data_IF_233383647526
#
_entry.id   IF_233383647526
#
_cell.length_a   1.000
_cell.length_b   1.000
_cell.length_c   1.000
_cell.angle_alpha   90.00
_cell.angle_beta   90.00
_cell.angle_gamma   90.00
#
_symmetry.space_group_name_H-M   'P 1'
#
loop_
_entity.id
_entity.type
_entity.pdbx_description
1 polymer ?
#
# COMPACT_ATOMS: atom_id res chain seq x y z
N UNK A 1 -88.31 -56.42 -23.94
CA UNK A 1 -87.27 -56.55 -22.94
C UNK A 1 -86.70 -55.20 -22.70
N UNK A 2 -86.67 -54.75 -21.45
CA UNK A 2 -86.11 -53.88 -21.13
C UNK A 2 -84.39 -54.25 -20.06
N UNK A 3 -83.12 -54.34 -20.03
CA UNK A 3 -82.41 -55.01 -19.25
C UNK A 3 -82.10 -53.35 -18.81
N UNK A 4 -82.19 -52.93 -17.13
CA UNK A 4 -81.65 -52.11 -16.60
C UNK A 4 -80.46 -52.50 -15.74
N UNK A 5 -79.27 -51.55 -16.32
CA UNK A 5 -78.08 -51.34 -15.89
C UNK A 5 -77.98 -50.88 -14.66
N UNK A 6 -77.67 -51.82 -13.93
CA UNK A 6 -77.18 -51.83 -12.33
C UNK A 6 -76.01 -50.26 -12.65
N UNK A 7 -76.18 -49.46 -12.49
CA UNK A 7 -74.81 -48.23 -12.37
C UNK A 7 -74.68 -48.95 -10.62
N UNK A 8 -73.48 -49.58 -10.41
CA UNK A 8 -72.54 -49.66 -8.94
C UNK A 8 -71.92 -48.60 -8.48
N UNK A 9 -72.68 -47.70 -7.82
CA UNK A 9 -71.92 -46.61 -7.10
C UNK A 9 -70.91 -47.22 -6.14
N UNK A 10 -69.48 -46.97 -6.88
CA UNK A 10 -68.64 -47.15 -5.92
C UNK A 10 -68.61 -46.14 -5.00
N UNK A 11 -68.28 -46.69 -3.77
CA UNK A 11 -68.28 -46.13 -2.17
C UNK A 11 -66.90 -45.04 -2.33
N UNK A 12 -67.37 -43.72 -1.87
CA UNK A 12 -66.21 -42.78 -1.90
C UNK A 12 -65.55 -42.99 -0.68
N UNK A 13 -64.50 -43.52 -1.23
CA UNK A 13 -63.47 -43.81 0.40
C UNK A 13 -62.83 -42.51 1.15
N UNK A 14 -63.52 -42.33 1.61
CA UNK A 14 -63.10 -41.17 3.18
C UNK A 14 -61.84 -41.58 3.47
N UNK A 15 -60.47 -40.18 3.58
CA UNK A 15 -59.32 -40.55 4.19
C UNK A 15 -59.76 -40.89 5.53
N UNK A 16 -58.89 -41.85 5.71
CA UNK A 16 -58.46 -42.53 7.32
C UNK A 16 -57.81 -41.60 8.15
N UNK A 17 -57.91 -41.66 9.40
CA UNK A 17 -57.18 -41.02 10.09
C UNK A 17 -55.52 -40.67 10.16
N UNK A 18 -55.05 -41.83 10.06
CA UNK A 18 -53.69 -42.32 9.91
C UNK A 18 -53.11 -41.45 8.79
N UNK A 19 -54.08 -41.72 7.30
CA UNK A 19 -53.64 -40.79 6.03
C UNK A 19 -53.50 -39.28 6.45
N UNK A 20 -53.99 -39.03 7.39
CA UNK A 20 -53.78 -37.73 7.58
C UNK A 20 -53.20 -37.17 8.71
N UNK A 21 -52.81 -38.32 9.57
CA UNK A 21 -51.40 -37.90 10.63
C UNK A 21 -50.21 -38.58 9.70
N UNK A 22 -49.89 -38.78 9.23
CA UNK A 22 -48.78 -39.60 8.04
C UNK A 22 -48.36 -38.01 7.10
N UNK A 23 -49.53 -37.58 6.94
CA UNK A 23 -49.85 -36.54 5.71
C UNK A 23 -49.24 -35.17 6.58
N UNK A 24 -49.27 -34.63 7.33
CA UNK A 24 -48.55 -34.07 7.93
C UNK A 24 -47.61 -34.04 9.02
N UNK A 25 -47.58 -35.08 9.56
CA UNK A 25 -46.12 -35.72 10.01
C UNK A 25 -44.74 -35.72 8.94
N UNK A 26 -44.99 -36.06 7.30
CA UNK A 26 -44.44 -35.45 6.73
C UNK A 26 -44.10 -34.32 5.91
N UNK A 27 -45.05 -33.49 5.97
CA UNK A 27 -45.24 -32.09 5.59
C UNK A 27 -44.69 -31.53 7.00
N UNK A 28 -44.31 -31.75 8.14
CA UNK A 28 -43.69 -31.15 9.37
C UNK A 28 -42.29 -31.02 8.81
N UNK A 29 -42.00 -32.29 8.79
CA UNK A 29 -40.50 -33.02 8.37
C UNK A 29 -40.37 -32.83 7.44
N UNK A 30 -40.20 -32.37 6.49
CA UNK A 30 -40.52 -31.58 4.85
C UNK A 30 -40.08 -30.13 5.55
N UNK A 31 -40.74 -29.49 5.99
CA UNK A 31 -40.43 -28.26 6.63
C UNK A 31 -39.54 -27.92 7.46
N UNK A 32 -39.14 -28.57 8.16
CA UNK A 32 -38.10 -28.88 9.55
C UNK A 32 -36.42 -29.22 8.51
N UNK A 33 -36.40 -29.67 7.30
CA UNK A 33 -35.15 -29.91 6.40
C UNK A 33 -35.19 -28.57 5.82
N UNK A 34 -36.54 -28.14 5.21
CA UNK A 34 -35.88 -27.08 4.33
C UNK A 34 -35.80 -25.57 5.64
N UNK A 35 -36.33 -25.29 6.49
CA UNK A 35 -35.70 -24.70 7.31
C UNK A 35 -34.54 -24.73 8.11
N UNK A 36 -33.59 -25.68 8.20
CA UNK A 36 -32.57 -26.36 8.58
C UNK A 36 -31.39 -25.98 7.32
N UNK A 37 -31.76 -26.03 5.81
CA UNK A 37 -31.36 -25.82 4.85
C UNK A 37 -31.39 -24.06 4.49
N UNK A 38 -32.11 -23.47 5.37
CA UNK A 38 -32.44 -22.01 4.71
C UNK A 38 -31.20 -21.64 5.85
N UNK A 39 -31.32 -21.74 7.30
CA UNK A 39 -30.61 -21.59 8.46
C UNK A 39 -29.19 -21.77 7.94
N UNK A 40 -28.85 -22.89 7.57
CA UNK A 40 -27.63 -22.59 7.20
C UNK A 40 -27.13 -22.10 6.00
N UNK A 41 -27.82 -22.29 5.06
CA UNK A 41 -27.18 -21.21 3.97
C UNK A 41 -27.12 -19.47 4.24
N UNK A 42 -28.15 -18.92 4.86
CA UNK A 42 -28.24 -17.76 5.72
C UNK A 42 -26.94 -17.36 6.64
N UNK A 43 -26.83 -18.41 7.42
CA UNK A 43 -25.42 -18.14 8.07
C UNK A 43 -24.14 -18.77 7.18
N UNK A 44 -23.62 -18.89 6.83
CA UNK A 44 -22.88 -19.56 5.21
C UNK A 44 -22.84 -18.30 4.41
N UNK A 45 -23.82 -17.36 4.32
CA UNK A 45 -23.51 -16.18 3.50
C UNK A 45 -23.38 -15.30 4.16
N UNK A 46 -23.81 -15.04 5.52
CA UNK A 46 -23.32 -14.05 6.33
C UNK A 46 -21.95 -14.01 7.03
N UNK A 47 -21.44 -15.19 7.02
CA UNK A 47 -19.50 -15.16 7.00
C UNK A 47 -19.21 -15.21 6.12
N UNK A 48 -19.33 -15.46 5.09
CA UNK A 48 -18.53 -15.19 3.92
C UNK A 48 -18.54 -13.74 3.34
N UNK A 49 -19.79 -12.68 3.61
CA UNK A 49 -19.85 -11.57 3.12
C UNK A 49 -18.86 -10.85 4.03
N UNK A 50 -18.65 -11.13 5.52
CA UNK A 50 -17.86 -10.33 6.50
C UNK A 50 -16.44 -10.86 6.40
N UNK A 51 -15.86 -11.76 6.02
CA UNK A 51 -14.69 -12.23 5.07
C UNK A 51 -14.23 -11.33 4.72
N UNK A 52 -15.33 -11.84 3.26
CA UNK A 52 -14.71 -10.85 1.88
C UNK A 52 -14.48 -9.49 2.61
N UNK A 53 -15.54 -8.38 3.14
CA UNK A 53 -15.21 -7.48 3.01
C UNK A 53 -14.36 -6.86 4.01
N UNK A 54 -13.72 -7.61 4.69
CA UNK A 54 -12.10 -6.69 5.22
C UNK A 54 -10.97 -7.17 4.82
N UNK A 55 -11.41 -8.69 4.25
CA UNK A 55 -10.06 -8.50 2.98
C UNK A 55 -10.01 -7.63 1.89
N UNK A 56 -11.16 -7.44 1.62
CA UNK A 56 -11.30 -6.35 0.36
C UNK A 56 -10.51 -4.90 0.89
N UNK A 57 -10.82 -4.46 2.20
CA UNK A 57 -10.23 -3.22 2.75
C UNK A 57 -8.78 -2.82 3.07
N UNK A 58 -8.56 -4.57 3.54
CA UNK A 58 -7.11 -4.82 3.54
C UNK A 58 -6.27 -4.59 2.43
N UNK A 59 -6.64 -4.88 1.23
CA UNK A 59 -6.51 -4.51 0.00
C UNK A 59 -6.05 -3.44 -0.79
N UNK A 60 -7.39 -2.86 -0.29
CA UNK A 60 -7.51 -1.32 -0.65
C UNK A 60 -6.57 -0.41 0.19
N UNK A 61 -6.14 -0.88 1.29
CA UNK A 61 -5.10 -0.49 1.85
C UNK A 61 -3.61 -0.46 1.98
N UNK A 62 -2.99 -1.68 1.42
CA UNK A 62 -1.83 -2.21 0.44
C UNK A 62 -1.44 -1.55 -0.47
N UNK A 63 -2.65 -0.97 -1.56
CA UNK A 63 -2.78 -0.37 -2.58
C UNK A 63 -2.26 0.83 -2.61
N UNK A 64 -2.83 1.42 -1.94
CA UNK A 64 -2.70 3.02 -0.94
C UNK A 64 -1.22 3.23 -0.93
N UNK A 65 -0.49 2.09 -0.01
CA UNK A 65 0.45 2.17 1.10
C UNK A 65 1.50 2.39 -0.58
N UNK A 66 1.00 0.96 -1.19
CA UNK A 66 2.41 1.02 -2.45
C UNK A 66 2.12 1.68 -3.57
N UNK A 67 0.88 2.37 -3.57
CA UNK A 67 0.93 3.83 -4.31
C UNK A 67 1.84 4.75 -3.97
N UNK A 68 1.71 5.43 -1.92
CA UNK A 68 2.64 6.12 -2.21
C UNK A 68 3.45 5.95 -1.74
N UNK A 69 4.53 4.67 -1.73
CA UNK A 69 5.74 4.81 -1.96
C UNK A 69 6.17 4.45 -3.64
N UNK A 70 5.59 3.85 -4.69
CA UNK A 70 5.49 4.50 -6.08
C UNK A 70 5.74 6.03 -6.14
N UNK A 71 5.10 6.91 -5.61
CA UNK A 71 5.07 8.00 -5.56
C UNK A 71 6.17 9.10 -4.88
N UNK A 72 6.96 8.28 -4.75
CA UNK A 72 8.14 9.39 -3.68
C UNK A 72 8.92 10.14 -5.02
N UNK A 73 9.08 11.17 -4.38
CA UNK A 73 9.82 12.30 -5.04
C UNK A 73 10.97 12.67 -5.05
N UNK A 74 11.74 12.58 -5.33
CA UNK A 74 13.53 12.79 -5.35
C UNK A 74 13.65 14.59 -4.59
N UNK A 75 12.98 14.93 -3.59
CA UNK A 75 13.23 16.74 -3.26
C UNK A 75 14.78 16.35 -2.79
N UNK A 76 15.26 17.59 -2.93
CA UNK A 76 17.02 17.44 -2.66
C UNK A 76 17.28 17.80 -1.69
N UNK A 77 17.77 17.81 -0.39
CA UNK A 77 18.35 18.82 0.75
C UNK A 77 18.74 19.84 0.18
N UNK A 78 18.17 21.39 0.82
CA UNK A 78 19.20 22.50 0.38
C UNK A 78 20.64 22.40 1.00
N UNK A 79 21.96 21.65 1.12
CA UNK A 79 22.70 21.96 1.49
C UNK A 79 24.00 22.84 1.47
N UNK A 80 24.37 23.71 2.26
CA UNK A 80 25.00 25.44 2.12
C UNK A 80 26.70 24.36 1.31
N UNK A 81 26.49 24.76 0.09
CA UNK A 81 27.65 24.39 -1.05
C UNK A 81 28.87 25.05 -0.88
N UNK A 82 29.10 25.80 0.10
CA UNK A 82 30.26 26.90 0.59
C UNK A 82 31.14 25.83 1.37
N UNK A 83 30.02 25.18 2.55
CA UNK A 83 30.52 24.04 3.19
C UNK A 83 30.68 22.64 3.07
N UNK A 84 30.85 22.78 1.90
CA UNK A 84 31.48 21.16 1.23
C UNK A 84 30.37 20.48 1.82
N UNK A 85 29.03 20.87 1.95
CA UNK A 85 27.90 19.78 2.38
C UNK A 85 27.31 19.04 0.73
N UNK A 86 27.66 17.65 1.10
CA UNK A 86 27.01 16.77 -0.02
C UNK A 86 25.63 16.39 -0.03
N UNK A 87 25.08 16.59 -0.95
CA UNK A 87 23.88 16.78 -1.77
C UNK A 87 22.97 15.76 -2.01
N UNK A 88 22.14 15.11 -0.91
CA UNK A 88 21.52 14.26 -1.16
C UNK A 88 19.65 14.58 -1.25
N UNK A 89 19.07 13.04 -1.54
CA UNK A 89 17.63 12.80 -1.73
C UNK A 89 16.92 13.32 -0.25
N UNK A 90 15.61 13.76 0.16
CA UNK A 90 15.09 13.52 1.26
C UNK A 90 14.16 12.20 0.92
N UNK A 91 15.40 11.34 1.84
CA UNK A 91 14.93 9.78 1.88
C UNK A 91 15.40 9.14 2.91
N UNK A 92 14.99 8.67 3.73
CA UNK A 92 15.61 7.68 4.78
C UNK A 92 14.76 6.36 5.30
N UNK A 93 15.84 5.33 5.05
CA UNK A 93 15.07 4.16 5.42
C UNK A 93 16.46 2.92 6.26
N UNK A 94 15.49 2.23 7.07
CA UNK A 94 15.71 2.05 7.98
C UNK A 94 15.32 0.23 8.39
N UNK A 95 15.30 -0.83 8.94
CA UNK A 95 14.30 -1.82 9.09
C UNK A 95 13.13 -2.00 9.07
N UNK A 96 12.75 -0.86 10.52
CA UNK A 96 11.60 -0.22 10.66
C UNK A 96 11.23 0.92 10.63
N UNK A 97 11.27 1.43 9.66
CA UNK A 97 11.02 2.84 9.40
C UNK A 97 11.28 3.67 8.11
N UNK A 98 10.82 4.16 7.31
CA UNK A 98 10.92 4.61 5.98
C UNK A 98 10.50 5.99 6.21
N UNK A 99 11.02 6.71 5.65
CA UNK A 99 10.92 8.57 5.49
C UNK A 99 11.44 8.85 4.74
N UNK A 100 9.72 9.50 3.89
CA UNK A 100 10.20 10.30 2.36
C UNK A 100 9.16 11.67 2.08
N UNK A 101 9.53 12.52 0.63
CA UNK A 101 8.66 12.87 0.28
C UNK A 101 7.66 12.40 -0.68
N UNK A 102 6.65 12.08 -1.21
CA UNK A 102 5.48 11.74 -2.07
C UNK A 102 4.42 12.72 -2.72
N UNK A 103 4.37 12.18 -3.65
CA UNK A 103 3.57 13.26 -4.66
C UNK A 103 1.95 12.55 -4.24
N UNK A 104 1.67 11.96 -3.24
CA UNK A 104 0.32 11.06 -3.00
C UNK A 104 0.42 11.19 -1.54
N UNK A 105 -0.43 11.99 -1.05
CA UNK A 105 -1.35 12.04 0.39
C UNK A 105 -2.05 10.78 0.61
N UNK A 106 -2.30 10.14 2.07
CA UNK A 106 -3.28 9.20 1.80
C UNK A 106 -4.86 10.03 2.80
N UNK A 107 -4.15 11.06 2.79
CA UNK A 107 -5.60 11.91 3.73
C UNK A 107 -5.98 12.95 2.44
N UNK A 108 -5.59 12.73 1.21
CA UNK A 108 -6.60 13.39 -0.12
C UNK A 108 -6.58 14.75 0.27
N UNK A 109 -7.56 15.23 0.88
CA UNK A 109 -7.75 16.82 1.16
C UNK A 109 -7.15 17.50 1.83
N UNK A 110 -6.32 16.70 3.14
CA UNK A 110 -5.69 17.41 3.86
C UNK A 110 -4.51 18.22 3.61
N UNK A 111 -3.86 17.54 2.11
CA UNK A 111 -2.61 17.82 1.67
C UNK A 111 -1.98 17.78 0.40
N UNK A 112 -2.72 19.04 -0.08
CA UNK A 112 -2.65 19.71 -1.30
C UNK A 112 -1.21 19.78 -1.62
N UNK A 113 -0.53 18.36 -2.51
CA UNK A 113 0.93 18.89 -2.98
C UNK A 113 2.17 18.20 -2.37
N UNK A 114 3.22 18.20 -2.16
CA UNK A 114 4.65 17.59 -1.90
C UNK A 114 3.98 16.84 -0.19
N UNK A 115 4.20 15.81 0.04
CA UNK A 115 3.69 15.26 1.51
C UNK A 115 4.83 14.57 2.19
N UNK A 116 5.67 14.95 3.29
CA UNK A 116 6.70 14.20 3.94
C UNK A 116 5.65 13.21 4.81
N UNK A 117 6.06 11.98 4.88
CA UNK A 117 5.82 10.40 4.63
C UNK A 117 6.66 9.91 5.99
N UNK A 118 6.41 9.77 6.63
CA UNK A 118 7.16 8.64 7.55
C UNK A 118 6.25 7.19 7.54
N UNK A 119 6.91 6.24 8.21
CA UNK A 119 5.92 4.83 8.28
C UNK A 119 7.10 4.59 9.71
N UNK A 120 6.47 3.93 10.55
CA UNK A 120 7.31 3.94 11.95
C UNK A 120 6.65 2.12 12.12
N UNK A 121 7.57 1.30 12.08
CA UNK A 121 6.98 0.08 13.52
C UNK A 121 6.71 0.19 14.64
N UNK A 122 5.82 -0.12 15.49
CA UNK A 122 5.63 0.51 16.94
C UNK A 122 5.18 -0.60 17.28
N UNK A 123 5.03 -0.62 18.66
CA UNK A 123 4.57 -2.29 19.80
C UNK A 123 3.24 -1.47 19.68
N UNK A 124 2.42 -2.48 19.25
CA UNK A 124 0.76 -2.25 19.61
C UNK A 124 0.25 -2.57 20.94
N UNK A 125 -0.48 -1.42 21.23
CA UNK A 125 -1.26 -1.42 22.68
C UNK A 125 -2.12 -2.56 22.77
N UNK A 126 -3.01 -2.97 21.72
CA UNK A 126 -4.41 -3.65 21.60
C UNK A 126 -3.71 -4.92 22.02
N UNK A 127 -2.47 -5.58 21.63
CA UNK A 127 -2.40 -7.23 21.70
C UNK A 127 -0.43 -6.74 22.28
N UNK A 128 -0.40 -7.51 23.76
CA UNK A 128 1.12 -7.49 23.97
C UNK A 128 1.99 -8.75 23.05
N UNK A 129 3.07 -8.12 22.41
CA UNK A 129 3.78 -8.43 21.59
C UNK A 129 3.49 -8.84 20.23
N UNK A 130 2.27 -8.04 19.75
CA UNK A 130 2.02 -7.51 18.39
C UNK A 130 2.28 -6.10 18.05
N UNK A 131 3.39 -6.02 16.78
CA UNK A 131 3.15 -4.98 16.71
C UNK A 131 2.31 -3.64 15.49
N UNK A 132 2.06 -2.47 15.76
CA UNK A 132 1.89 -2.08 14.55
C UNK A 132 2.07 -1.12 13.52
N UNK A 133 2.02 -1.56 12.17
CA UNK A 133 2.53 -0.11 11.00
C UNK A 133 2.08 1.23 11.41
N UNK A 134 2.36 2.17 11.60
CA UNK A 134 1.82 3.29 11.87
C UNK A 134 2.32 4.29 10.55
N UNK A 135 1.31 5.10 10.26
CA UNK A 135 1.81 6.16 9.38
C UNK A 135 1.81 7.70 9.73
N UNK A 136 2.53 8.64 9.58
CA UNK A 136 2.29 9.65 9.80
C UNK A 136 2.82 10.62 8.42
N UNK A 137 1.90 11.73 7.78
CA UNK A 137 2.01 12.58 6.96
C UNK A 137 1.61 14.04 7.48
N UNK A 138 2.75 14.88 7.09
CA UNK A 138 2.45 16.33 6.82
C UNK A 138 3.20 16.99 5.46
N UNK A 139 2.59 18.22 5.04
CA UNK A 139 2.82 19.30 4.12
C UNK A 139 4.04 19.14 4.13
N UNK A 140 4.97 19.42 2.85
CA UNK A 140 6.09 19.25 2.61
C UNK A 140 5.84 21.35 2.19
N UNK A 141 6.53 21.89 3.41
CA UNK A 141 6.04 23.46 2.84
C UNK A 141 7.86 24.14 2.91
N UNK A 142 8.65 23.24 2.42
CA UNK A 142 10.48 23.55 2.00
C UNK A 142 10.95 23.36 3.89
N UNK A 143 12.31 23.37 3.38
CA UNK A 143 13.34 22.82 4.36
C UNK A 143 13.59 24.25 5.55
N UNK A 144 12.97 24.71 6.83
CA UNK A 144 13.45 25.71 7.59
C UNK A 144 14.65 25.18 8.45
N UNK A 145 15.93 26.26 8.17
CA UNK A 145 17.02 26.11 8.36
C UNK A 145 16.88 26.36 9.96
N UNK A 146 15.81 26.86 10.80
CA UNK A 146 15.83 26.22 12.50
C UNK A 146 15.15 25.00 12.85
N UNK A 147 14.73 23.96 11.87
CA UNK A 147 13.75 23.22 12.60
C UNK A 147 14.86 21.52 12.35
N UNK A 148 15.24 21.03 13.65
CA UNK A 148 15.81 20.01 13.94
C UNK A 148 15.45 18.72 13.16
N UNK A 149 14.42 18.37 12.72
CA UNK A 149 14.23 17.36 11.93
C UNK A 149 12.88 17.95 11.12
N UNK A 150 12.46 17.41 9.61
CA UNK A 150 12.07 17.42 8.70
C UNK A 150 10.54 16.89 8.93
N UNK A 151 10.64 15.61 9.54
CA UNK A 151 9.63 14.48 10.01
C UNK A 151 9.04 15.23 11.47
N UNK A 152 8.08 15.16 11.87
CA UNK A 152 7.64 15.12 12.82
C UNK A 152 7.45 13.73 12.75
N UNK A 153 7.43 13.37 14.33
CA UNK A 153 7.18 12.04 15.16
C UNK A 153 5.64 12.10 16.11
N UNK A 154 5.78 13.17 16.30
CA UNK A 154 4.38 12.98 17.12
C UNK A 154 3.38 12.18 16.67
N UNK A 155 2.71 11.81 18.06
CA UNK A 155 1.63 10.65 17.72
C UNK A 155 0.40 11.60 17.66
N UNK A 156 -0.02 12.91 17.40
CA UNK A 156 -1.41 13.28 17.29
C UNK A 156 -1.45 13.23 15.61
N UNK A 157 -0.50 13.14 14.77
CA UNK A 157 -0.93 12.91 13.39
C UNK A 157 -0.43 11.57 13.21
N UNK A 158 -0.57 10.65 13.43
CA UNK A 158 -0.50 8.74 13.27
C UNK A 158 -1.76 8.36 13.33
N UNK A 159 -1.49 7.39 12.20
CA UNK A 159 -2.77 6.45 11.40
C UNK A 159 -1.92 5.11 11.71
N UNK A 160 -2.68 4.33 12.35
CA UNK A 160 -2.64 2.58 11.99
C UNK A 160 -2.97 1.91 10.83
N UNK A 161 -1.74 1.84 10.01
CA UNK A 161 -2.35 1.40 8.81
C UNK A 161 -2.41 -0.40 8.20
N UNK A 162 -1.86 -1.39 9.40
CA UNK A 162 -1.12 -2.77 9.78
C UNK A 162 -1.38 -2.71 11.27
N UNK A 163 -2.50 -3.56 12.03
CA UNK A 163 -2.29 -4.03 13.34
C UNK A 163 -1.96 -5.52 13.71
N UNK A 164 -2.03 -5.63 14.48
CA UNK A 164 -1.63 -7.15 15.10
C UNK A 164 -0.80 -8.20 13.93
N UNK A 165 0.48 -7.48 13.98
CA UNK A 165 1.91 -7.57 13.19
C UNK A 165 2.36 -8.78 14.29
N UNK A 166 2.84 -9.97 13.74
CA UNK A 166 3.89 -11.20 14.21
C UNK A 166 5.30 -9.93 13.86
N UNK A 167 5.51 -9.81 12.79
CA UNK A 167 6.93 -9.43 12.16
C UNK A 167 6.60 -8.58 10.91
N UNK A 168 7.34 -7.19 10.94
CA UNK A 168 6.97 -6.13 9.82
C UNK A 168 8.90 -5.97 9.38
N UNK A 169 9.06 -5.81 8.32
CA UNK A 169 10.13 -5.36 7.82
C UNK A 169 10.36 -4.67 6.18
N UNK A 170 10.62 -3.15 6.21
CA UNK A 170 11.58 -2.58 5.25
C UNK A 170 12.73 -3.25 4.28
N UNK A 171 12.87 -3.41 2.95
CA UNK A 171 14.36 -3.80 2.08
C UNK A 171 14.12 -2.89 0.74
N UNK A 172 15.72 -2.30 0.47
CA UNK A 172 15.58 -1.59 -0.02
C UNK A 172 16.36 -1.37 -1.53
N UNK A 173 15.63 -1.56 -2.56
CA UNK A 173 16.80 -2.14 -3.58
C UNK A 173 17.72 -1.09 -4.01
N UNK A 174 19.06 -1.63 -3.94
CA UNK A 174 20.49 -0.68 -4.30
C UNK A 174 20.35 -1.51 -6.29
N UNK A 175 20.49 -0.91 -7.00
CA UNK A 175 20.66 -1.32 -8.29
C UNK A 175 22.14 -1.41 -8.64
N UNK A 176 22.61 -1.12 -7.49
CA UNK A 176 24.07 -1.53 -7.61
C UNK A 176 24.86 -0.62 -8.89
N UNK A 177 26.20 -1.47 -9.20
CA UNK A 177 27.07 -0.43 -10.41
C UNK A 177 27.52 -1.21 -11.20
N UNK A 178 28.25 -0.89 -12.02
CA UNK A 178 29.08 -1.66 -13.49
C UNK A 178 29.52 -3.47 -12.87
N UNK A 179 30.11 -3.07 -11.76
CA UNK A 179 30.69 -4.72 -11.33
C UNK A 179 29.66 -4.98 -10.20
N UNK A 180 28.92 -4.33 -9.86
CA UNK A 180 27.67 -5.22 -8.57
C UNK A 180 26.66 -5.46 -9.00
N UNK A 181 26.22 -6.54 -8.68
CA UNK A 181 24.96 -6.99 -9.03
C UNK A 181 23.69 -6.24 -8.16
N UNK A 182 22.26 -6.13 -8.36
CA UNK A 182 21.52 -5.50 -8.09
C UNK A 182 21.13 -6.15 -6.59
N UNK A 183 20.87 -5.11 -5.00
CA UNK A 183 20.84 -6.21 -4.15
C UNK A 183 19.80 -5.12 -3.49
N UNK A 184 19.13 -6.33 -2.46
CA UNK A 184 18.53 -6.02 -1.07
C UNK A 184 19.10 -5.42 -0.08
N UNK A 185 18.84 -4.42 0.28
CA UNK A 185 19.29 -3.66 1.70
C UNK A 185 18.61 -3.53 2.82
N UNK A 186 18.58 -4.09 4.15
CA UNK A 186 17.92 -3.37 5.25
C UNK A 186 18.44 -1.65 5.76
N UNK A 187 19.29 -1.11 4.94
CA UNK A 187 19.22 0.22 5.54
C UNK A 187 19.41 1.13 4.50
N UNK A 188 18.87 2.70 4.36
CA UNK A 188 19.69 3.58 3.18
C UNK A 188 19.81 4.76 3.63
N UNK A 189 20.59 4.99 4.15
CA UNK A 189 21.38 6.10 4.59
C UNK A 189 21.57 7.43 3.29
N UNK A 190 20.60 8.25 2.75
CA UNK A 190 20.75 8.73 1.94
C UNK A 190 22.44 9.74 1.61
N UNK A 191 22.94 9.74 2.54
CA UNK A 191 23.91 10.94 2.80
C UNK A 191 25.37 9.59 2.07
N UNK A 192 25.08 8.74 2.15
CA UNK A 192 26.00 7.67 1.81
C UNK A 192 25.69 6.97 0.40
N UNK A 193 24.41 7.06 -0.10
CA UNK A 193 24.33 6.59 -1.37
C UNK A 193 24.07 7.80 -2.62
N UNK A 194 23.69 8.73 -2.03
CA UNK A 194 23.30 9.98 -2.82
C UNK A 194 22.28 10.14 -3.33
N UNK A 195 21.95 8.89 -3.61
CA UNK A 195 20.34 8.67 -4.47
C UNK A 195 19.16 8.15 -3.90
N UNK A 196 18.26 7.76 -4.10
CA UNK A 196 17.07 6.93 -4.38
C UNK A 196 17.10 5.68 -4.48
N UNK A 197 16.69 4.59 -3.40
CA UNK A 197 16.30 3.09 -3.82
C UNK A 197 15.66 2.76 -5.33
N UNK A 198 16.03 1.78 -5.90
CA UNK A 198 15.17 1.61 -7.50
C UNK A 198 13.54 0.85 -6.59
N UNK A 199 13.52 0.53 -5.79
CA UNK A 199 12.69 -0.39 -5.15
C UNK A 199 12.41 -0.51 -3.39
N UNK A 200 11.12 -0.45 -2.86
CA UNK A 200 11.04 -0.73 -1.81
C UNK A 200 10.02 -1.56 -1.26
N UNK A 201 10.70 -2.88 -0.86
CA UNK A 201 9.88 -4.25 -0.27
C UNK A 201 9.57 -3.98 0.95
N UNK A 202 8.35 -4.52 1.52
CA UNK A 202 7.93 -5.00 2.64
C UNK A 202 7.40 -6.06 2.87
N UNK A 203 8.18 -6.66 3.73
CA UNK A 203 7.48 -8.31 4.47
C UNK A 203 6.56 -7.73 5.59
N UNK A 204 5.46 -8.88 5.77
CA UNK A 204 5.08 -8.91 6.69
C UNK A 204 4.69 -10.11 7.09
N UNK A 205 3.83 -10.33 8.34
CA UNK A 205 3.31 -11.32 8.96
C UNK A 205 2.65 -10.75 9.80
N UNK A 206 1.22 -11.30 9.78
CA UNK A 206 0.27 -10.72 10.51
C UNK A 206 -1.05 -11.94 11.07
N UNK A 207 -1.38 -11.80 12.14
CA UNK A 207 -2.60 -12.98 12.45
C UNK A 207 -3.58 -12.44 12.27
N UNK A 208 -4.29 -13.21 11.81
CA UNK A 208 -5.54 -13.12 11.12
C UNK A 208 -6.75 -13.98 11.54
N UNK A 209 -7.69 -14.27 12.41
CA UNK A 209 -8.58 -15.00 12.56
C UNK A 209 -8.15 -16.22 13.21
N UNK A 210 -6.80 -16.45 13.90
CA UNK A 210 -6.44 -17.18 14.47
C UNK A 210 -5.29 -18.08 12.87
N UNK A 211 -5.16 -17.68 12.24
CA UNK A 211 -3.77 -17.68 10.91
C UNK A 211 -2.81 -17.46 10.98
N UNK A 212 -1.59 -17.43 10.83
CA UNK A 212 -0.45 -16.54 10.33
C UNK A 212 -0.37 -16.38 9.00
N UNK A 213 -0.83 -15.12 8.11
CA UNK A 213 -1.18 -14.69 6.93
C UNK A 213 0.61 -13.76 6.37
N UNK A 214 1.29 -14.22 5.29
CA UNK A 214 2.48 -14.04 5.24
C UNK A 214 2.09 -13.00 4.24
N UNK A 215 2.82 -11.90 3.90
CA UNK A 215 2.43 -10.51 2.71
C UNK A 215 3.68 -10.15 2.33
N UNK A 216 3.69 -9.63 0.97
CA UNK A 216 5.21 -8.96 0.52
C UNK A 216 4.44 -8.22 -0.38
N UNK A 217 4.59 -6.92 -0.35
CA UNK A 217 5.02 -5.86 -1.59
C UNK A 217 6.09 -5.18 -2.02
N UNK A 218 6.25 -5.10 -3.38
CA UNK A 218 7.13 -4.51 -3.96
C UNK A 218 6.69 -2.53 -4.55
N UNK A 219 7.36 -2.07 -3.79
CA UNK A 219 6.86 -0.17 -4.84
C UNK A 219 7.90 0.10 -5.25
N UNK A 220 8.11 -0.34 -6.94
CA UNK A 220 9.25 0.43 -7.74
C UNK A 220 8.71 1.96 -7.50
N UNK A 221 10.17 2.37 -7.00
CA UNK A 221 10.41 3.78 -7.34
C UNK A 221 10.93 4.32 -8.69
N UNK A 222 9.88 4.96 -9.54
CA UNK A 222 10.75 5.09 -11.40
C UNK A 222 10.81 6.47 -10.30
N UNK A 223 10.70 7.76 -9.53
CA UNK A 223 11.69 8.78 -9.83
C UNK A 223 13.21 9.46 -9.95
N UNK A 224 13.53 9.59 -10.72
CA UNK A 224 15.02 10.32 -10.51
C UNK A 224 15.27 11.18 -9.88
N UNK A 225 16.06 11.55 -8.93
CA UNK A 225 16.40 12.55 -8.17
C UNK A 225 16.20 14.06 -9.15
N UNK A 226 15.61 14.99 -8.62
CA UNK A 226 15.63 16.46 -9.54
C UNK A 226 15.96 16.92 -9.08
N UNK A 227 17.36 17.34 -9.77
CA UNK A 227 18.52 18.42 -9.52
C UNK A 227 18.09 19.46 -9.94
N UNK A 228 17.16 20.55 -9.34
CA UNK A 228 16.84 22.15 -9.90
C UNK A 228 18.19 22.69 -10.97
N UNK A 229 19.60 22.42 -10.27
CA UNK A 229 20.77 22.80 -10.88
C UNK A 229 21.26 22.26 -12.24
N UNK A 230 20.59 21.36 -12.81
CA UNK A 230 20.33 20.43 -14.06
C UNK A 230 19.66 21.30 -15.19
N UNK A 231 18.50 21.71 -14.64
CA UNK A 231 17.66 21.94 -15.70
C UNK A 231 17.94 24.02 -15.66
N UNK A 232 18.16 24.63 -14.78
CA UNK A 232 18.28 25.99 -14.62
C UNK A 232 19.45 26.88 -15.41
N UNK A 233 18.98 26.90 -16.23
CA UNK A 233 20.07 27.69 -17.56
C UNK A 233 19.68 29.24 -16.95
N UNK A 234 20.54 29.53 -16.17
CA UNK A 234 20.33 30.71 -15.73
C UNK A 234 20.40 31.95 -16.94
N UNK A 235 19.11 32.90 -17.15
CA UNK A 235 18.68 33.48 -18.14
C UNK A 235 20.14 35.09 -18.35
N UNK A 236 20.36 35.20 -17.06
CA UNK A 236 21.32 35.94 -17.15
C UNK A 236 23.08 36.45 -17.72
N UNK A 237 23.29 34.56 -17.31
CA UNK A 237 24.19 34.19 -18.07
C UNK A 237 24.77 33.88 -19.70
N UNK A 238 25.32 34.76 -19.89
CA UNK A 238 25.62 35.76 -21.40
C UNK A 238 26.84 34.40 -22.20
N UNK A 239 25.89 33.37 -23.18
CA UNK A 239 26.82 32.31 -23.62
C UNK A 239 27.98 32.96 -24.19
N UNK A 240 28.29 34.05 -24.44
CA UNK A 240 29.38 34.54 -25.18
C UNK A 240 30.76 34.20 -24.13
N UNK A 241 31.22 34.44 -22.68
CA UNK A 241 32.20 34.72 -22.15
C UNK A 241 33.22 33.42 -22.38
N UNK A 242 32.96 32.19 -22.79
CA UNK A 242 33.46 30.88 -22.96
C UNK A 242 33.75 30.03 -24.07
N UNK A 243 34.26 31.36 -24.83
CA UNK A 243 34.97 30.71 -26.16
C UNK A 243 36.81 30.43 -25.89
N UNK A 244 37.22 29.53 -25.63
CA UNK A 244 38.62 29.63 -26.20
C UNK A 244 39.05 30.05 -27.39
N UNK A 245 39.94 31.14 -27.76
CA UNK A 245 40.60 32.08 -28.95
C UNK A 245 40.94 30.45 -29.55
N UNK A 246 40.45 30.56 -31.38
CA UNK A 246 40.84 29.70 -32.05
C UNK A 246 42.32 30.19 -32.47
N UNK A 247 43.56 29.55 -32.41
CA UNK A 247 44.75 29.21 -32.78
C UNK A 247 44.64 29.83 -34.06
N UNK A 248 45.21 30.76 -34.23
CA UNK A 248 45.42 31.85 -36.18
C UNK A 248 46.41 30.76 -36.56
N UNK A 249 46.29 29.88 -37.60
CA UNK A 249 46.89 29.23 -38.45
C UNK A 249 47.85 29.91 -39.16
N UNK A 250 49.07 29.82 -38.96
CA UNK A 250 50.02 31.19 -40.06
C UNK A 250 49.42 30.26 -41.74
N UNK A 251 49.72 31.60 -42.27
CA UNK A 251 49.47 31.97 -43.45
C UNK A 251 50.67 32.05 -44.82
N UNK A 252 51.68 31.21 -45.28
CA UNK A 252 53.06 31.06 -45.68
C UNK A 252 52.80 31.39 -47.19
N UNK A 253 52.23 33.06 -47.08
CA UNK A 253 52.05 33.46 -48.77
C UNK A 253 52.08 35.14 -48.68
N UNK A 254 53.46 35.48 -48.69
CA UNK A 254 53.84 36.27 -48.89
C UNK A 254 55.05 36.75 -49.10
N UNK A 255 55.92 37.03 -50.25
CA UNK A 255 56.79 37.20 -50.89
C UNK A 255 57.55 38.59 -50.22
#
# INVERSE_FOLDING_TARGET
MKRATERALRPAAGFTLLEVIISVTLVALMSVVIWSAFRISIASWSRGTADIDVNQRRRTILDLVKKQMASIYGVIAPVNIESGGTVYPIFWGERDSVQFVSLVSLRFQDNPGLTLVSYDLVADNAAAGSYALVQREQPYLGMDPARESLFDRSDENSVAIFENLTSFSFEYLDPGGQDRPPQWIQAWNPRDMGRLPTAIRVNMIAHDAGRMVTRQIVAPIPATPYDPRLTFVNPLQNPLQGRPGRPRGDDPRAR
#
